data_IF_137528811657
#
_entry.id   IF_137528811657
#
_cell.length_a   1.000
_cell.length_b   1.000
_cell.length_c   1.000
_cell.angle_alpha   90.00
_cell.angle_beta   90.00
_cell.angle_gamma   90.00
#
_symmetry.space_group_name_H-M   'P 1'
#
loop_
_entity.id
_entity.type
_entity.pdbx_description
1 polymer ?
#
# COMPACT_ATOMS: atom_id res chain seq x y z
N UNK A 1 6.85 -3.45 6.06
CA UNK A 1 6.01 -1.78 6.19
C UNK A 1 6.76 -0.97 6.11
N UNK A 2 8.28 -0.09 5.92
CA UNK A 2 8.91 0.38 4.63
C UNK A 2 8.50 0.61 3.47
N UNK A 3 8.62 1.28 2.88
CA UNK A 3 8.03 1.37 0.95
C UNK A 3 9.22 2.05 0.50
N UNK A 4 8.32 2.96 0.15
CA UNK A 4 9.39 4.75 -0.45
C UNK A 4 9.72 5.26 1.07
N UNK A 5 10.59 5.75 0.46
CA UNK A 5 11.68 6.55 1.35
C UNK A 5 12.45 7.37 1.02
N UNK A 6 12.53 8.89 1.21
CA UNK A 6 13.28 10.08 0.74
C UNK A 6 14.29 10.74 2.00
N UNK A 7 15.33 10.62 2.14
CA UNK A 7 16.25 11.12 2.98
C UNK A 7 17.79 11.18 2.18
N UNK A 8 17.82 12.51 3.34
CA UNK A 8 18.92 12.88 2.98
C UNK A 8 20.19 13.01 3.88
N UNK A 9 21.69 13.28 3.54
CA UNK A 9 22.83 13.09 4.63
C UNK A 9 23.58 14.38 4.06
N UNK A 10 23.91 15.10 5.22
CA UNK A 10 24.75 16.19 5.06
C UNK A 10 25.88 16.04 5.45
N UNK A 11 26.79 16.86 5.07
CA UNK A 11 28.86 16.91 5.20
C UNK A 11 29.13 15.18 5.45
N UNK A 12 28.41 14.81 3.85
CA UNK A 12 29.04 13.24 3.69
C UNK A 12 30.35 13.52 2.86
N UNK A 13 31.20 12.66 2.44
CA UNK A 13 32.44 12.97 1.62
C UNK A 13 32.29 11.38 0.82
N UNK A 14 32.06 11.18 -0.54
CA UNK A 14 31.96 10.04 -1.00
C UNK A 14 33.58 10.15 -1.78
N UNK A 15 34.29 9.08 -1.78
CA UNK A 15 35.62 8.73 -2.35
C UNK A 15 35.33 9.07 -3.80
N UNK A 16 36.43 9.36 -4.61
CA UNK A 16 36.15 9.82 -6.21
C UNK A 16 35.82 8.67 -6.56
N UNK A 17 36.46 7.42 -6.48
CA UNK A 17 35.91 6.39 -6.49
C UNK A 17 34.63 6.19 -6.90
N UNK A 18 33.97 6.36 -5.85
CA UNK A 18 32.46 6.49 -5.97
C UNK A 18 31.73 7.13 -6.62
N UNK A 19 32.19 8.42 -6.67
CA UNK A 19 32.02 9.55 -7.39
C UNK A 19 32.01 9.17 -8.81
N UNK A 20 33.26 8.61 -9.46
CA UNK A 20 33.35 8.28 -11.01
C UNK A 20 32.77 6.89 -11.36
N UNK A 21 32.75 5.75 -10.66
CA UNK A 21 32.12 4.67 -10.87
C UNK A 21 30.28 4.46 -10.59
N UNK A 22 29.88 5.33 -9.45
CA UNK A 22 28.33 5.09 -9.46
C UNK A 22 27.33 6.28 -9.86
N UNK A 23 28.24 7.39 -10.09
CA UNK A 23 27.67 8.75 -10.67
C UNK A 23 27.84 9.31 -11.79
N UNK A 24 27.03 10.34 -12.26
CA UNK A 24 27.17 10.81 -13.61
C UNK A 24 27.25 12.47 -12.79
N UNK A 25 28.28 13.66 -13.64
CA UNK A 25 28.04 14.77 -12.92
C UNK A 25 27.17 15.47 -13.74
N UNK A 26 26.33 15.92 -13.62
CA UNK A 26 24.89 16.03 -14.30
C UNK A 26 25.52 17.95 -14.73
N UNK A 27 25.34 18.94 -13.90
CA UNK A 27 25.73 20.12 -14.07
C UNK A 27 26.08 20.84 -12.88
N UNK A 28 27.25 21.98 -13.07
CA UNK A 28 27.60 22.85 -12.41
C UNK A 28 26.99 24.18 -12.19
N UNK A 29 25.83 24.43 -10.94
CA UNK A 29 25.03 25.76 -11.00
C UNK A 29 25.08 26.43 -9.94
N UNK A 30 25.15 27.42 -9.67
CA UNK A 30 25.42 28.51 -8.45
C UNK A 30 26.26 28.29 -7.70
N UNK A 31 27.64 27.74 -8.10
CA UNK A 31 28.65 27.30 -7.11
C UNK A 31 28.87 25.67 -6.40
N UNK A 32 27.48 24.96 -7.27
CA UNK A 32 27.59 23.52 -6.78
C UNK A 32 27.66 22.67 -8.24
N UNK A 33 28.54 21.51 -7.88
CA UNK A 33 28.44 20.20 -8.54
C UNK A 33 27.41 19.66 -7.89
N UNK A 34 26.63 18.99 -9.25
CA UNK A 34 25.54 17.93 -8.87
C UNK A 34 25.29 16.82 -9.69
N UNK A 35 25.96 15.54 -8.51
CA UNK A 35 25.62 14.30 -9.36
C UNK A 35 24.52 13.73 -9.34
N UNK A 36 24.40 12.39 -10.31
CA UNK A 36 23.12 11.78 -10.16
C UNK A 36 23.94 10.27 -10.37
N UNK A 37 22.99 9.14 -9.47
CA UNK A 37 23.46 7.92 -9.39
C UNK A 37 22.95 7.32 -11.02
N UNK A 38 24.06 6.42 -11.45
CA UNK A 38 23.69 5.58 -12.71
C UNK A 38 22.87 4.60 -12.25
N UNK A 39 21.78 4.39 -11.90
CA UNK A 39 21.36 2.85 -11.90
C UNK A 39 21.87 2.01 -12.31
N UNK A 40 22.22 1.66 -13.31
CA UNK A 40 23.28 0.91 -14.24
C UNK A 40 24.30 0.12 -13.36
N UNK A 41 24.84 1.34 -12.57
CA UNK A 41 26.17 1.14 -11.45
C UNK A 41 26.34 0.69 -10.20
N UNK A 42 24.91 0.70 -9.95
CA UNK A 42 24.50 0.61 -8.40
C UNK A 42 24.54 -1.36 -8.40
N UNK A 43 24.77 -1.69 -7.58
CA UNK A 43 25.14 -3.11 -7.37
C UNK A 43 23.45 -3.80 -7.48
N UNK A 44 22.65 -3.37 -6.59
CA UNK A 44 21.61 -3.81 -6.62
C UNK A 44 20.34 -3.48 -7.29
N UNK A 45 20.72 -2.30 -7.66
CA UNK A 45 19.59 -2.04 -8.72
C UNK A 45 20.07 -2.11 -9.92
N UNK A 46 21.44 -2.37 -10.90
CA UNK A 46 22.03 -3.33 -12.08
C UNK A 46 21.25 -4.46 -12.55
N UNK A 47 20.76 -4.24 -13.44
CA UNK A 47 19.98 -5.17 -14.09
C UNK A 47 21.51 -6.25 -14.69
N UNK A 48 22.57 -6.28 -14.56
CA UNK A 48 23.58 -7.09 -15.49
C UNK A 48 23.02 -8.23 -14.92
N UNK A 49 22.71 -9.08 -16.04
CA UNK A 49 21.73 -10.53 -16.06
C UNK A 49 22.91 -11.21 -16.54
N UNK A 50 23.38 -11.85 -15.43
CA UNK A 50 24.42 -13.02 -15.74
C UNK A 50 24.24 -13.82 -17.44
N UNK A 51 24.68 -12.74 -18.37
CA UNK A 51 24.35 -13.74 -19.81
C UNK A 51 24.64 -15.09 -19.99
N UNK A 52 23.73 -16.08 -19.31
CA UNK A 52 23.95 -17.24 -19.39
C UNK A 52 23.29 -17.07 -21.27
N UNK A 53 24.21 -17.59 -22.21
CA UNK A 53 23.50 -17.95 -23.32
C UNK A 53 22.14 -18.88 -23.91
N UNK A 54 21.70 -17.38 -24.21
CA UNK A 54 20.20 -17.78 -24.57
C UNK A 54 20.21 -17.25 -26.35
N UNK A 55 20.47 -17.77 -27.81
CA UNK A 55 20.67 -17.46 -28.65
C UNK A 55 18.67 -17.32 -28.73
N UNK A 56 18.07 -15.77 -29.02
CA UNK A 56 17.20 -15.42 -29.46
C UNK A 56 16.79 -14.34 -29.96
N UNK A 57 16.13 -14.57 -31.10
CA UNK A 57 15.83 -13.70 -32.49
C UNK A 57 15.59 -12.84 -32.15
N UNK A 58 15.94 -11.65 -33.24
CA UNK A 58 16.21 -9.55 -33.04
C UNK A 58 14.53 -9.46 -32.74
N UNK A 59 14.19 -9.11 -31.68
CA UNK A 59 13.02 -7.98 -31.48
C UNK A 59 13.39 -7.27 -30.69
N UNK A 60 14.32 -5.76 -31.40
CA UNK A 60 14.47 -4.85 -30.59
C UNK A 60 13.55 -3.55 -30.21
N UNK A 61 12.23 -3.98 -30.39
CA UNK A 61 10.94 -3.06 -30.44
C UNK A 61 10.53 -3.46 -28.60
N UNK A 62 10.59 -4.63 -28.44
CA UNK A 62 10.00 -4.88 -27.02
C UNK A 62 11.28 -4.53 -26.22
N UNK A 63 12.51 -4.45 -26.34
CA UNK A 63 13.38 -4.01 -25.15
C UNK A 63 13.33 -2.94 -24.82
N UNK A 64 13.22 -1.76 -26.13
CA UNK A 64 13.28 -0.15 -25.72
C UNK A 64 11.88 0.28 -25.03
N UNK A 65 10.72 -0.42 -24.54
CA UNK A 65 9.49 -0.52 -24.24
C UNK A 65 9.67 -0.20 -22.73
N UNK A 66 10.39 -1.63 -22.55
CA UNK A 66 10.53 -2.16 -21.35
C UNK A 66 11.25 -0.82 -20.25
N UNK A 67 12.51 -0.47 -21.66
CA UNK A 67 13.74 0.50 -20.66
C UNK A 67 12.67 1.86 -20.67
N UNK A 68 11.58 2.47 -21.70
CA UNK A 68 11.12 3.40 -21.35
C UNK A 68 10.16 3.77 -20.22
N UNK A 69 9.36 2.28 -19.76
CA UNK A 69 8.38 1.98 -18.74
C UNK A 69 9.76 1.99 -17.00
N UNK A 70 10.66 1.74 -17.57
CA UNK A 70 11.34 1.44 -16.21
C UNK A 70 12.20 3.05 -15.96
N UNK A 71 12.34 3.57 -17.15
CA UNK A 71 12.39 5.23 -17.27
C UNK A 71 11.50 5.81 -16.38
N UNK A 72 9.93 5.86 -16.84
CA UNK A 72 9.13 6.21 -16.02
C UNK A 72 8.68 6.23 -14.58
N UNK A 73 8.94 4.71 -14.56
CA UNK A 73 8.96 4.20 -12.79
C UNK A 73 9.92 4.71 -11.83
N UNK A 74 10.81 5.38 -12.06
CA UNK A 74 12.03 6.64 -11.84
C UNK A 74 11.76 7.89 -12.04
N UNK A 75 10.63 8.46 -12.62
CA UNK A 75 10.81 10.06 -12.60
C UNK A 75 11.22 10.53 -11.32
N UNK A 76 10.12 10.14 -10.27
CA UNK A 76 10.39 10.95 -8.86
C UNK A 76 11.48 10.22 -8.20
N UNK A 77 12.43 8.96 -8.17
CA UNK A 77 13.01 8.26 -7.47
C UNK A 77 14.63 8.59 -8.19
N UNK A 78 15.22 8.89 -7.19
CA UNK A 78 16.32 9.32 -7.54
C UNK A 78 17.74 9.00 -6.42
N UNK A 79 18.76 8.95 -6.83
CA UNK A 79 19.90 9.25 -5.71
C UNK A 79 20.90 10.46 -6.11
N UNK A 80 20.77 11.27 -5.40
CA UNK A 80 21.76 12.56 -6.15
C UNK A 80 22.96 12.83 -4.94
N UNK A 81 23.66 13.19 -5.64
CA UNK A 81 24.89 14.01 -4.41
C UNK A 81 25.25 14.97 -5.08
N UNK A 82 25.11 16.42 -4.05
CA UNK A 82 25.24 17.96 -4.34
C UNK A 82 26.72 18.36 -3.24
N UNK A 83 27.27 19.25 -3.86
CA UNK A 83 28.62 19.73 -2.82
C UNK A 83 28.87 21.25 -3.72
N UNK A 84 29.36 21.77 -2.62
CA UNK A 84 29.79 22.98 -3.73
C UNK A 84 31.08 22.37 -3.86
N UNK A 85 31.23 23.77 -5.43
CA UNK A 85 32.84 23.13 -6.18
C UNK A 85 33.88 23.55 -4.74
N UNK A 86 34.64 22.26 -5.58
CA UNK A 86 36.33 22.01 -5.07
C UNK A 86 35.90 21.52 -2.96
N UNK A 87 34.86 21.37 -2.76
CA UNK A 87 34.59 21.03 -1.11
C UNK A 87 34.55 19.52 -1.85
N UNK A 88 35.51 18.82 -0.34
CA UNK A 88 35.30 17.16 -0.25
C UNK A 88 33.84 16.53 0.06
N UNK A 89 33.14 17.56 0.53
CA UNK A 89 31.71 16.83 1.64
C UNK A 89 30.68 17.87 0.82
N UNK A 90 29.40 17.21 1.22
CA UNK A 90 28.42 17.33 0.34
C UNK A 90 27.01 16.78 1.03
N UNK A 91 25.77 16.89 0.37
CA UNK A 91 24.63 16.50 0.50
C UNK A 91 23.90 14.85 -0.31
N UNK A 92 24.41 14.01 0.12
CA UNK A 92 23.45 12.82 -0.32
C UNK A 92 22.04 12.74 -0.49
N UNK A 93 21.54 13.02 -1.01
CA UNK A 93 19.81 12.51 -1.13
C UNK A 93 19.74 11.27 -2.01
N UNK A 94 18.42 10.49 -1.08
CA UNK A 94 17.73 9.50 -1.84
C UNK A 94 16.45 9.51 -1.48
N UNK A 95 15.95 9.03 -2.43
CA UNK A 95 14.36 8.92 -2.87
C UNK A 95 14.19 7.52 -3.68
N UNK A 96 13.44 6.21 -2.81
CA UNK A 96 13.51 4.93 -3.53
C UNK A 96 12.78 4.18 -2.77
N UNK A 97 12.08 3.41 -3.69
CA UNK A 97 11.18 2.10 -2.86
C UNK A 97 11.98 0.85 -2.21
N UNK A 98 12.47 1.19 -1.00
CA UNK A 98 13.38 0.42 -0.37
C UNK A 98 12.80 -0.97 -0.38
N UNK A 99 11.12 -1.40 -0.57
CA UNK A 99 10.74 -2.81 -0.24
C UNK A 99 10.97 -3.19 -1.41
N UNK A 100 10.54 -2.55 -2.83
CA UNK A 100 10.71 -3.21 -4.42
C UNK A 100 12.40 -3.10 -4.25
N UNK A 101 12.90 -2.63 -4.22
CA UNK A 101 14.79 -2.75 -4.30
C UNK A 101 15.30 -4.11 -3.39
N UNK A 102 14.94 -4.01 -2.25
CA UNK A 102 14.97 -5.66 -1.51
C UNK A 102 14.34 -6.76 -1.68
N UNK A 103 12.76 -6.68 -2.49
CA UNK A 103 12.26 -7.89 -3.27
C UNK A 103 13.31 -7.71 -4.52
N UNK A 104 13.86 -7.44 -5.14
CA UNK A 104 14.52 -7.79 -6.37
C UNK A 104 15.48 -8.09 -6.30
N UNK A 105 16.07 -7.61 -5.35
CA UNK A 105 17.43 -8.20 -4.93
C UNK A 105 17.87 -10.09 -4.57
N UNK A 106 16.61 -9.72 -3.64
CA UNK A 106 16.18 -10.94 -2.66
C UNK A 106 15.69 -12.04 -3.32
N UNK A 107 14.98 -11.74 -4.82
CA UNK A 107 14.11 -12.21 -5.60
C UNK A 107 13.04 -12.57 -5.14
N UNK A 108 12.25 -11.91 -4.13
CA UNK A 108 11.15 -12.51 -3.56
C UNK A 108 9.99 -12.03 -4.45
N UNK A 109 8.81 -12.55 -3.23
CA UNK A 109 7.51 -12.69 -4.21
C UNK A 109 7.64 -11.25 -3.98
N UNK A 110 6.57 -10.53 -5.03
CA UNK A 110 6.09 -8.85 -4.78
C UNK A 110 4.90 -8.20 -3.83
N UNK A 111 4.26 -9.54 -3.08
CA UNK A 111 3.75 -8.86 -2.12
C UNK A 111 4.37 -9.31 -0.87
N UNK A 112 5.54 -9.42 -0.74
CA UNK A 112 6.43 -9.21 0.50
C UNK A 112 6.19 -8.08 0.79
N UNK A 113 6.41 -7.64 2.73
CA UNK A 113 6.58 -6.46 3.09
C UNK A 113 8.32 -6.70 3.67
N UNK A 114 8.66 -5.68 3.71
CA UNK A 114 9.74 -5.48 4.63
C UNK A 114 9.48 -5.43 6.34
N UNK A 115 9.70 -6.67 6.88
CA UNK A 115 9.82 -6.93 8.50
C UNK A 115 10.96 -5.53 9.22
N UNK A 116 11.41 -6.05 10.05
CA UNK A 116 12.53 -5.45 10.71
C UNK A 116 13.92 -5.42 10.11
N UNK A 117 13.90 -7.13 10.20
CA UNK A 117 15.46 -7.43 9.96
C UNK A 117 15.87 -6.96 8.68
N UNK A 118 14.50 -7.29 7.67
CA UNK A 118 14.72 -6.83 6.15
C UNK A 118 14.72 -5.20 6.49
N UNK A 119 14.66 -4.46 6.97
CA UNK A 119 14.45 -3.21 6.74
C UNK A 119 15.90 -2.61 7.12
N UNK A 120 16.41 -3.09 7.98
CA UNK A 120 18.09 -3.01 8.60
C UNK A 120 18.81 -3.47 7.70
N UNK A 121 18.66 -4.59 6.80
CA UNK A 121 19.52 -5.15 5.70
C UNK A 121 19.75 -4.20 4.83
N UNK A 122 18.34 -3.76 3.59
CA UNK A 122 18.36 -3.15 2.73
C UNK A 122 19.10 -1.87 3.21
N UNK A 123 18.73 -0.90 4.39
CA UNK A 123 19.18 0.30 4.70
C UNK A 123 21.19 0.05 4.73
N UNK A 124 21.48 -1.12 5.41
CA UNK A 124 22.69 -1.22 5.17
C UNK A 124 23.73 -1.26 4.31
N UNK A 125 22.78 -2.11 3.21
CA UNK A 125 23.22 -2.52 2.19
C UNK A 125 23.10 -0.79 0.94
N UNK A 126 22.92 -0.07 0.93
CA UNK A 126 22.39 1.09 0.74
C UNK A 126 23.82 2.26 1.31
N UNK A 127 24.18 2.10 2.63
CA UNK A 127 25.66 2.76 3.36
C UNK A 127 26.48 2.37 2.60
N UNK A 128 27.07 0.80 2.68
CA UNK A 128 27.89 -0.06 2.00
C UNK A 128 28.44 0.39 0.47
N UNK A 129 27.51 0.34 -0.31
CA UNK A 129 27.06 0.74 -1.97
C UNK A 129 27.81 2.37 -1.95
N UNK A 130 27.43 3.26 -0.79
CA UNK A 130 28.07 4.55 -1.30
C UNK A 130 29.38 4.33 -0.19
N UNK A 131 30.11 3.33 0.58
CA UNK A 131 31.67 3.96 1.86
C UNK A 131 30.91 4.23 2.56
N UNK A 132 29.75 4.69 3.19
CA UNK A 132 29.02 5.60 4.37
C UNK A 132 29.25 4.61 5.17
N UNK A 133 29.80 5.03 7.01
CA UNK A 133 29.71 4.29 7.52
C UNK A 133 28.77 4.09 8.38
N UNK A 134 27.64 2.90 9.00
CA UNK A 134 26.77 2.82 9.30
C UNK A 134 26.20 3.61 10.31
N UNK A 135 26.44 4.13 10.79
CA UNK A 135 26.49 5.01 12.12
C UNK A 135 25.98 6.22 11.95
N UNK A 136 26.45 6.55 10.74
CA UNK A 136 26.37 7.99 9.90
C UNK A 136 25.64 8.29 8.92
N UNK A 137 24.87 6.59 8.55
CA UNK A 137 24.16 6.48 7.56
C UNK A 137 22.42 6.52 8.28
N UNK A 138 22.73 5.75 9.21
CA UNK A 138 21.38 6.01 9.98
C UNK A 138 20.80 7.17 10.69
N UNK A 139 21.64 8.36 10.74
CA UNK A 139 21.74 9.75 10.82
C UNK A 139 20.69 10.20 9.60
N UNK A 140 20.77 9.67 8.48
CA UNK A 140 19.93 10.56 7.38
C UNK A 140 18.54 11.01 8.05
N UNK A 141 18.41 11.76 7.76
CA UNK A 141 17.12 12.82 7.68
C UNK A 141 15.82 12.49 6.95
N UNK A 142 14.85 12.06 7.62
CA UNK A 142 13.46 11.68 6.46
C UNK A 142 12.89 12.70 6.02
N UNK A 143 12.41 12.83 4.69
CA UNK A 143 11.64 13.96 4.34
C UNK A 143 10.43 13.16 3.47
N UNK A 144 9.91 11.87 3.21
CA UNK A 144 9.09 11.87 2.78
C UNK A 144 8.89 10.19 3.24
N UNK A 145 8.11 9.79 3.25
CA UNK A 145 7.92 8.20 3.42
C UNK A 145 6.40 7.47 3.55
N UNK A 146 6.60 5.97 2.69
CA UNK A 146 5.41 5.45 2.69
C UNK A 146 5.69 4.71 3.34
N UNK A 147 4.63 3.91 4.24
CA UNK A 147 4.87 2.77 5.19
C UNK A 147 2.96 2.51 4.56
N UNK A 148 3.66 1.17 4.87
CA UNK A 148 2.16 -0.17 4.67
C UNK A 148 2.52 -1.52 4.46
N UNK A 149 1.39 -1.65 4.57
CA UNK A 149 1.08 -3.86 4.40
C UNK A 149 0.15 -4.36 3.81
N UNK A 150 0.99 -5.06 3.17
CA UNK A 150 -0.06 -6.78 2.19
C UNK A 150 -0.70 -7.45 3.49
N UNK A 151 -2.46 -7.08 3.16
CA UNK A 151 -3.05 -8.26 3.83
C UNK A 151 -3.82 -8.81 2.57
N UNK A 152 -4.19 -10.75 3.08
CA UNK A 152 -4.55 -11.59 1.78
C UNK A 152 -5.91 -11.87 2.82
N UNK A 153 -7.29 -11.78 1.63
CA UNK A 153 -8.45 -11.86 2.56
C UNK A 153 -8.52 -12.83 1.55
N UNK A 154 -9.60 -14.14 1.88
CA UNK A 154 -10.42 -15.04 0.74
C UNK A 154 -11.79 -14.42 1.25
N UNK A 155 -11.82 -13.56 0.24
CA UNK A 155 -13.48 -12.80 -0.24
C UNK A 155 -12.37 -12.24 -1.57
N UNK A 156 -13.82 -11.41 -2.35
CA UNK A 156 -13.32 -10.66 -3.73
C UNK A 156 -13.34 -9.03 -3.36
N UNK A 157 -11.93 -8.78 -3.76
CA UNK A 157 -11.91 -7.40 -4.20
C UNK A 157 -13.28 -6.20 -3.57
N UNK A 158 -13.92 -6.38 -4.58
CA UNK A 158 -14.89 -5.48 -4.69
C UNK A 158 -15.96 -5.72 -3.21
N UNK A 159 -15.78 -6.53 -2.82
CA UNK A 159 -16.83 -7.05 -1.39
C UNK A 159 -16.00 -6.13 -0.16
N UNK A 160 -14.37 -6.52 -0.08
CA UNK A 160 -13.75 -5.24 0.41
C UNK A 160 -13.97 -3.78 0.40
N UNK A 161 -13.64 -3.68 -0.82
CA UNK A 161 -13.56 -1.82 -1.17
C UNK A 161 -14.96 -1.34 -1.57
N UNK A 162 -15.88 -2.22 -1.79
CA UNK A 162 -17.19 -1.44 -1.48
C UNK A 162 -17.88 -1.27 0.21
N UNK A 163 -16.83 -2.08 0.80
CA UNK A 163 -17.16 -1.98 2.77
C UNK A 163 -16.51 -0.57 2.88
N UNK A 164 -15.54 -0.27 2.76
CA UNK A 164 -14.87 0.80 2.91
C UNK A 164 -15.24 1.91 2.39
N UNK A 165 -15.73 2.93 3.87
CA UNK A 165 -16.44 4.34 3.70
C UNK A 165 -15.56 5.08 4.06
N UNK A 166 -15.48 5.67 5.03
CA UNK A 166 -14.43 7.01 5.25
C UNK A 166 -13.83 6.61 6.42
N UNK A 167 -12.87 7.99 6.84
CA UNK A 167 -11.77 7.61 7.84
C UNK A 167 -11.95 9.11 8.55
N UNK A 168 -11.64 8.43 9.76
CA UNK A 168 -12.08 9.82 10.85
C UNK A 168 -10.46 11.06 10.82
N UNK A 169 -10.64 12.01 10.84
CA UNK A 169 -10.16 13.29 10.70
C UNK A 169 -9.56 13.36 9.22
N UNK A 170 -10.00 13.09 8.14
CA UNK A 170 -9.70 13.11 7.19
C UNK A 170 -10.65 14.08 5.96
N UNK A 171 -10.19 15.10 5.49
CA UNK A 171 -11.00 16.20 4.49
C UNK A 171 -11.74 15.16 3.43
N UNK A 172 -10.83 14.36 2.65
CA UNK A 172 -11.38 14.20 1.29
C UNK A 172 -11.31 12.38 1.26
N UNK A 173 -12.27 11.19 0.46
CA UNK A 173 -12.58 10.50 0.27
C UNK A 173 -12.25 10.26 -1.27
N UNK A 174 -11.62 10.10 -2.01
CA UNK A 174 -11.26 9.71 -3.33
C UNK A 174 -11.52 8.20 -3.99
N UNK A 175 -12.47 7.86 -4.48
CA UNK A 175 -12.62 6.34 -5.16
C UNK A 175 -11.92 6.41 -6.64
N UNK A 176 -10.94 5.46 -6.68
CA UNK A 176 -10.72 5.16 -8.16
C UNK A 176 -10.59 4.28 -8.49
N UNK A 177 -11.32 3.14 -9.18
CA UNK A 177 -11.66 1.88 -9.48
C UNK A 177 -11.39 0.91 -7.52
N UNK A 178 -10.82 -0.40 -7.70
CA UNK A 178 -10.73 -0.67 -6.69
C UNK A 178 -9.33 0.06 -5.65
N UNK A 179 -9.17 1.42 -5.79
CA UNK A 179 -8.40 1.86 -4.63
C UNK A 179 -9.34 2.95 -4.45
N UNK A 180 -9.36 3.18 -2.87
CA UNK A 180 -9.69 3.95 -1.88
C UNK A 180 -8.56 4.98 -1.22
N UNK A 181 -8.59 6.55 -1.73
CA UNK A 181 -7.44 6.92 -0.56
C UNK A 181 -8.39 8.09 -0.07
N UNK A 182 -7.96 8.00 1.04
CA UNK A 182 -8.27 9.06 2.53
C UNK A 182 -7.28 10.33 2.67
N UNK A 183 -7.71 11.80 1.44
CA UNK A 183 -6.79 12.56 2.13
C UNK A 183 -7.13 13.66 2.67
N UNK A 184 -5.81 14.24 3.32
CA UNK A 184 -6.30 15.66 3.75
C UNK A 184 -4.71 16.20 2.95
N UNK A 185 -4.19 17.18 3.61
CA UNK A 185 -3.41 19.08 2.90
C UNK A 185 -1.93 17.80 3.47
N UNK A 186 -1.71 17.09 4.61
CA UNK A 186 -0.01 16.80 5.16
C UNK A 186 0.13 15.55 4.72
N UNK A 187 -0.83 14.17 4.48
CA UNK A 187 -0.51 13.23 4.26
C UNK A 187 -1.97 12.30 3.30
N UNK A 188 -1.67 11.02 2.96
CA UNK A 188 -2.79 10.22 2.28
C UNK A 188 -3.06 8.97 3.18
N UNK A 189 -3.96 8.47 3.48
CA UNK A 189 -3.91 6.71 3.57
C UNK A 189 -4.64 6.56 2.44
N UNK A 190 -4.09 5.40 2.08
CA UNK A 190 -4.40 4.43 0.91
C UNK A 190 -4.76 2.97 0.67
N UNK A 191 -6.16 2.93 0.51
CA UNK A 191 -6.42 1.01 0.54
C UNK A 191 -6.43 0.74 -1.04
N UNK A 192 -6.02 -0.53 -1.99
CA UNK A 192 -5.73 -0.70 -2.71
C UNK A 192 -5.79 -2.50 -3.53
N UNK A 193 -6.26 -2.69 -4.39
CA UNK A 193 -6.03 -4.14 -5.13
C UNK A 193 -4.14 -4.62 -5.37
N UNK A 194 -3.64 -4.40 -4.67
CA UNK A 194 -2.42 -5.37 -4.79
C UNK A 194 -2.23 -5.89 -6.15
N UNK A 195 -2.69 -6.60 -6.40
CA UNK A 195 -2.23 -7.75 -7.24
C UNK A 195 -3.21 -7.30 -8.89
N UNK A 196 -3.97 -6.41 -9.09
CA UNK A 196 -4.36 -5.53 -9.54
C UNK A 196 -3.49 -4.85 -9.92
N UNK A 197 -2.82 -4.11 -9.19
CA UNK A 197 -1.94 -2.89 -9.77
C UNK A 197 -0.64 -3.58 -10.08
N UNK A 198 0.05 -4.75 -9.44
CA UNK A 198 1.34 -5.41 -9.55
C UNK A 198 0.81 -6.06 -11.20
N UNK A 199 -0.04 -6.75 -11.27
CA UNK A 199 -0.35 -7.07 -13.01
C UNK A 199 -0.30 -6.01 -14.15
N UNK A 200 -0.61 -5.00 -13.89
CA UNK A 200 -0.73 -3.31 -14.50
C UNK A 200 0.10 -3.14 -14.94
N UNK A 201 1.36 -3.27 -13.62
CA UNK A 201 2.88 -3.01 -13.53
C UNK A 201 4.09 -4.36 -14.72
N UNK A 202 3.74 -5.60 -14.54
CA UNK A 202 4.01 -6.06 -14.77
C UNK A 202 5.14 -6.42 -14.00
N UNK A 203 4.72 -6.62 -12.40
CA UNK A 203 5.68 -7.02 -11.49
C UNK A 203 5.55 -8.60 -11.19
N UNK A 204 4.40 -8.81 -11.51
CA UNK A 204 3.70 -10.49 -11.43
C UNK A 204 3.26 -10.90 -12.90
N UNK A 205 3.42 -12.14 -13.30
CA UNK A 205 3.47 -12.88 -14.70
C UNK A 205 4.30 -12.16 -15.41
N UNK A 206 5.45 -12.15 -15.18
CA UNK A 206 6.50 -11.63 -15.95
C UNK A 206 6.64 -12.78 -17.40
N UNK A 207 6.90 -11.93 -18.52
CA UNK A 207 7.03 -13.32 -19.34
C UNK A 207 5.42 -13.48 -20.61
N UNK A 208 4.15 -12.72 -19.32
CA UNK A 208 2.99 -13.34 -19.44
C UNK A 208 2.07 -12.42 -20.68
N UNK A 209 1.68 -12.56 -21.88
CA UNK A 209 1.23 -11.20 -22.61
C UNK A 209 -0.74 -11.19 -21.64
N UNK A 210 -0.60 -9.76 -22.17
CA UNK A 210 -1.94 -8.97 -21.38
C UNK A 210 -3.03 -9.32 -21.31
N UNK A 211 -3.73 -10.24 -22.28
CA UNK A 211 -4.82 -11.14 -22.00
C UNK A 211 -4.60 -12.47 -20.91
N UNK A 212 -3.99 -13.01 -21.12
CA UNK A 212 -3.50 -14.47 -20.19
C UNK A 212 -3.53 -13.59 -18.92
N UNK A 213 -2.83 -12.45 -18.42
CA UNK A 213 -2.41 -11.45 -17.22
C UNK A 213 -3.51 -11.69 -16.71
N UNK A 214 -4.22 -10.92 -17.36
CA UNK A 214 -6.12 -10.14 -16.85
C UNK A 214 -6.59 -11.85 -16.45
N UNK A 215 -7.09 -12.88 -17.19
CA UNK A 215 -7.38 -14.13 -17.00
C UNK A 215 -7.04 -14.22 -15.76
N UNK A 216 -5.39 -15.08 -15.58
CA UNK A 216 -4.60 -15.59 -14.16
C UNK A 216 -5.51 -14.58 -13.20
N UNK A 217 -5.20 -12.73 -13.13
CA UNK A 217 -5.67 -11.59 -12.20
C UNK A 217 -7.25 -12.45 -11.62
N UNK A 218 -7.77 -12.57 -12.88
CA UNK A 218 -9.44 -13.11 -12.49
C UNK A 218 -9.29 -14.22 -11.83
N UNK A 219 -8.48 -15.11 -12.09
CA UNK A 219 -9.35 -16.61 -11.57
C UNK A 219 -8.57 -16.20 -10.32
N UNK A 220 -7.60 -15.97 -9.98
CA UNK A 220 -6.55 -15.40 -8.52
C UNK A 220 -8.63 -14.97 -7.49
N UNK A 221 -8.26 -13.40 -8.33
CA UNK A 221 -9.83 -12.05 -7.17
C UNK A 221 -10.74 -12.79 -7.33
N UNK A 222 -11.03 -14.37 -7.54
CA UNK A 222 -12.67 -14.84 -7.62
C UNK A 222 -12.80 -15.51 -6.03
N UNK A 223 -11.82 -15.59 -4.69
CA UNK A 223 -11.54 -15.88 -3.99
C UNK A 223 -10.27 -15.45 -2.84
N UNK A 224 -9.49 -15.12 -3.83
CA UNK A 224 -8.26 -14.30 -2.92
C UNK A 224 -7.93 -12.63 -3.36
N UNK A 225 -7.92 -12.18 -2.21
CA UNK A 225 -7.43 -10.54 -2.43
C UNK A 225 -6.63 -10.26 -1.71
N UNK A 226 -5.86 -9.20 -2.52
CA UNK A 226 -4.53 -9.02 -2.01
C UNK A 226 -4.59 -7.32 -1.54
N UNK A 227 -4.99 -7.21 -0.74
CA UNK A 227 -5.27 -5.54 -0.32
C UNK A 227 -3.93 -5.00 0.49
N UNK A 228 -3.83 -3.42 -0.03
CA UNK A 228 -2.49 -3.30 0.27
C UNK A 228 -3.17 -1.95 1.30
N UNK A 229 -2.78 -1.50 2.00
CA UNK A 229 -3.06 -0.20 3.43
C UNK A 229 -1.56 0.46 3.55
N UNK A 230 -1.69 2.08 3.01
CA UNK A 230 -0.72 2.64 2.96
C UNK A 230 -0.97 4.26 3.48
N UNK A 231 0.22 4.74 4.70
CA UNK A 231 -0.04 5.92 4.64
C UNK A 231 1.24 6.21 4.26
N UNK A 232 1.17 7.40 3.72
CA UNK A 232 1.49 8.13 2.16
C UNK A 232 2.01 9.48 3.00
N UNK A 233 3.41 9.92 3.81
CA UNK A 233 3.73 11.28 4.50
C UNK A 233 4.17 11.90 3.25
N UNK A 234 3.63 12.91 2.64
CA UNK A 234 4.36 13.92 1.67
C UNK A 234 5.40 14.55 1.96
N UNK A 235 5.19 15.52 3.21
CA UNK A 235 6.33 16.30 4.59
C UNK A 235 6.42 16.01 5.69
N UNK A 236 6.97 15.15 6.01
CA UNK A 236 7.62 14.53 7.69
C UNK A 236 7.58 15.93 8.33
N UNK A 237 8.26 17.20 8.11
CA UNK A 237 7.82 18.41 8.73
C UNK A 237 6.84 18.63 9.52
N UNK A 238 5.93 18.44 7.88
CA UNK A 238 4.51 19.14 7.84
C UNK A 238 3.51 18.47 8.85
N UNK A 239 3.97 16.95 8.53
CA UNK A 239 3.23 15.78 9.33
C UNK A 239 2.52 16.50 11.16
N UNK A 240 1.78 15.96 10.99
CA UNK A 240 0.81 16.57 12.23
C UNK A 240 0.54 15.50 13.49
N UNK A 241 0.56 14.42 13.00
CA UNK A 241 0.25 13.56 13.87
C UNK A 241 1.70 12.77 14.96
N UNK A 242 1.91 13.30 15.70
CA UNK A 242 2.72 13.19 16.77
C UNK A 242 3.47 11.90 17.42
N UNK A 243 2.47 10.88 17.61
CA UNK A 243 2.82 9.75 18.00
C UNK A 243 3.62 8.78 16.67
N UNK A 244 3.78 9.35 15.41
CA UNK A 244 3.95 8.48 13.78
C UNK A 244 5.30 9.51 13.61
N UNK A 245 5.42 11.00 13.67
CA UNK A 245 5.87 12.01 13.42
C UNK A 245 7.43 11.82 14.07
N UNK A 246 7.55 11.61 15.36
CA UNK A 246 8.52 11.49 16.01
C UNK A 246 9.67 9.90 15.66
N UNK A 247 8.99 9.47 15.16
CA UNK A 247 9.42 7.93 14.49
C UNK A 247 10.18 7.68 13.40
N UNK A 248 9.67 8.78 12.81
CA UNK A 248 10.20 8.68 11.05
C UNK A 248 10.99 9.92 10.74
N UNK A 249 11.66 10.83 11.69
CA UNK A 249 12.69 11.41 11.43
C UNK A 249 13.76 11.34 10.97
N UNK A 250 14.54 10.29 11.33
CA UNK A 250 15.47 9.49 10.62
C UNK A 250 15.54 8.40 10.36
N UNK A 251 16.28 7.30 9.61
CA UNK A 251 16.36 6.09 9.36
C UNK A 251 16.39 5.70 10.97
N UNK A 252 17.55 6.30 12.10
CA UNK A 252 17.72 5.37 13.28
C UNK A 252 16.12 5.68 14.10
N UNK A 253 15.72 6.88 13.76
CA UNK A 253 14.25 7.00 14.55
C UNK A 253 13.03 6.12 14.11
N UNK A 254 13.06 5.45 13.01
CA UNK A 254 12.61 4.41 12.42
C UNK A 254 12.90 2.84 13.19
N UNK A 255 14.65 2.50 12.66
CA UNK A 255 14.89 1.45 13.45
C UNK A 255 14.56 1.16 14.42
N UNK A 256 14.95 1.74 16.03
CA UNK A 256 14.45 2.16 17.08
C UNK A 256 13.34 2.30 17.10
N UNK A 257 12.20 2.45 17.04
CA UNK A 257 11.18 2.40 16.88
C UNK A 257 9.63 1.41 15.84
N UNK A 258 10.51 1.00 15.69
CA UNK A 258 9.87 0.05 14.22
C UNK A 258 8.95 -1.14 14.88
N UNK A 259 8.90 -1.20 15.67
CA UNK A 259 7.66 -2.29 16.55
C UNK A 259 6.46 -1.37 16.93
N UNK A 260 6.79 -0.23 17.92
CA UNK A 260 5.92 0.76 18.26
C UNK A 260 5.45 1.79 16.93
N UNK A 261 6.16 1.79 15.76
CA UNK A 261 5.45 2.18 14.72
C UNK A 261 4.58 1.36 14.03
N UNK A 262 4.81 0.08 14.24
CA UNK A 262 3.35 -0.72 13.70
C UNK A 262 2.46 -0.27 14.68
N UNK A 263 2.55 -0.45 15.53
CA UNK A 263 1.34 -0.45 16.70
C UNK A 263 0.66 1.46 16.29
N UNK A 264 1.15 2.33 16.05
CA UNK A 264 0.63 3.51 15.53
C UNK A 264 0.17 3.58 13.99
N UNK A 265 0.60 2.87 13.33
CA UNK A 265 -0.06 2.00 11.84
C UNK A 265 -1.55 1.79 12.43
N UNK A 266 -1.68 0.47 13.12
CA UNK A 266 -2.64 -0.36 13.14
C UNK A 266 -3.75 0.80 13.77
N UNK A 267 -3.42 1.66 15.05
CA UNK A 267 -3.91 2.54 15.70
C UNK A 267 -4.91 3.77 14.10
N UNK A 268 -3.77 3.66 13.10
CA UNK A 268 -4.39 4.83 12.44
C UNK A 268 -5.21 4.27 11.30
N UNK A 269 -5.19 2.87 11.02
CA UNK A 269 -5.51 2.04 9.80
C UNK A 269 -6.85 1.20 10.63
N UNK A 270 -7.19 1.37 11.95
CA UNK A 270 -8.64 0.87 12.38
C UNK A 270 -9.71 2.02 12.53
N UNK A 271 -9.31 3.48 12.02
CA UNK A 271 -9.79 4.94 12.28
C UNK A 271 -10.95 4.63 10.60
N UNK A 272 -10.40 3.51 9.73
CA UNK A 272 -11.07 3.49 8.40
C UNK A 272 -12.55 2.94 9.44
N UNK A 273 -13.41 3.70 8.57
CA UNK A 273 -15.18 3.06 8.56
C UNK A 273 -15.11 2.40 7.84
N UNK A 274 -16.33 0.68 7.63
CA UNK A 274 -16.87 0.38 6.88
C UNK A 274 -18.09 0.29 6.99
N UNK A 275 -18.90 0.77 5.83
CA UNK A 275 -20.09 0.52 5.77
C UNK A 275 -20.33 -1.03 5.85
N UNK A 276 -21.59 -1.62 6.34
CA UNK A 276 -22.32 -2.34 5.85
C UNK A 276 -23.15 -2.84 4.79
N UNK A 277 -22.08 -2.67 3.77
CA UNK A 277 -23.02 -2.43 2.14
C UNK A 277 -22.97 -3.39 1.57
N UNK A 278 -23.66 -4.42 2.03
CA UNK A 278 -24.03 -5.72 1.68
C UNK A 278 -23.31 -7.19 2.20
N UNK A 279 -23.45 -7.67 2.96
CA UNK A 279 -23.18 -9.34 2.95
C UNK A 279 -22.60 -9.68 1.91
N UNK A 280 -21.29 -10.53 2.02
CA UNK A 280 -20.88 -11.23 0.80
C UNK A 280 -21.79 -12.12 0.08
N UNK A 281 -22.71 -12.65 0.76
CA UNK A 281 -23.46 -13.19 0.57
C UNK A 281 -24.59 -12.69 -0.41
N UNK A 282 -25.25 -11.65 -0.02
CA UNK A 282 -25.79 -10.82 -0.57
C UNK A 282 -25.24 -9.99 -1.78
N UNK A 283 -24.02 -9.86 -2.10
CA UNK A 283 -23.31 -9.32 -2.98
C UNK A 283 -23.09 -10.05 -4.40
N UNK A 284 -22.96 -11.74 -3.77
CA UNK A 284 -22.75 -12.65 -4.76
C UNK A 284 -24.48 -12.54 -5.57
N UNK A 285 -25.50 -12.59 -4.59
CA UNK A 285 -26.82 -12.49 -5.29
C UNK A 285 -27.24 -11.32 -6.16
N UNK A 286 -26.85 -10.13 -5.48
CA UNK A 286 -27.32 -9.05 -6.21
C UNK A 286 -26.76 -8.71 -7.62
N UNK A 287 -25.35 -9.34 -7.35
CA UNK A 287 -24.33 -9.20 -8.48
C UNK A 287 -24.40 -10.20 -9.81
N UNK A 288 -24.70 -11.43 -9.22
CA UNK A 288 -25.36 -12.63 -9.89
C UNK A 288 -27.07 -12.33 -10.57
N UNK A 289 -27.65 -11.43 -10.19
CA UNK A 289 -29.30 -10.56 -9.98
C UNK A 289 -28.95 -9.78 -11.18
N UNK A 290 -28.01 -9.56 -12.11
CA UNK A 290 -27.89 -9.01 -13.18
C UNK A 290 -27.89 -9.10 -14.47
N UNK A 291 -28.91 -10.41 -14.66
CA UNK A 291 -29.26 -10.66 -15.45
C UNK A 291 -31.18 -11.59 -15.18
N UNK A 292 -31.39 -11.06 -14.23
CA UNK A 292 -32.82 -11.54 -14.30
C UNK A 292 -33.50 -10.49 -13.58
N UNK A 293 -34.59 -10.31 -13.79
CA UNK A 293 -35.96 -9.06 -13.47
C UNK A 293 -36.07 -9.65 -11.75
N UNK A 294 -35.84 -10.11 -10.70
CA UNK A 294 -35.99 -10.23 -9.44
C UNK A 294 -35.02 -9.63 -9.24
N UNK A 295 -34.21 -8.35 -9.68
CA UNK A 295 -33.01 -7.59 -9.33
C UNK A 295 -33.89 -6.21 -8.37
N UNK A 296 -34.56 -5.70 -9.09
CA UNK A 296 -35.81 -4.93 -8.40
C UNK A 296 -36.25 -4.87 -7.00
N UNK A 297 -36.83 -6.79 -6.59
CA UNK A 297 -37.15 -6.91 -5.33
C UNK A 297 -36.36 -7.04 -4.33
N UNK A 298 -35.05 -7.35 -4.86
CA UNK A 298 -33.67 -7.57 -3.96
C UNK A 298 -33.04 -6.17 -3.51
N UNK A 299 -33.04 -5.34 -4.63
CA UNK A 299 -32.95 -3.94 -4.34
C UNK A 299 -33.68 -3.22 -3.49
N UNK A 300 -35.18 -3.39 -3.56
CA UNK A 300 -35.67 -2.48 -2.90
C UNK A 300 -36.04 -3.39 -1.65
N UNK A 301 -35.85 -4.15 -1.51
CA UNK A 301 -35.50 -5.48 0.27
C UNK A 301 -34.41 -4.61 0.61
N UNK A 302 -33.18 -4.53 0.05
CA UNK A 302 -32.20 -3.94 0.55
C UNK A 302 -32.43 -2.60 1.26
N UNK A 303 -33.12 -1.89 -0.01
CA UNK A 303 -33.42 -0.41 0.70
C UNK A 303 -33.99 -0.42 2.17
N UNK A 304 -34.87 -1.12 1.71
CA UNK A 304 -35.96 -1.36 3.26
C UNK A 304 -34.88 -1.44 4.72
N UNK A 305 -34.71 -2.86 4.66
CA UNK A 305 -32.98 -2.86 5.40
C UNK A 305 -32.46 -1.70 5.64
N UNK A 306 -31.36 -0.63 4.97
CA UNK A 306 -30.94 0.20 4.92
C UNK A 306 -31.74 1.09 5.96
N UNK A 307 -32.92 1.36 5.12
CA UNK A 307 -34.02 2.46 5.88
C UNK A 307 -34.26 1.93 7.60
N UNK A 308 -34.39 0.79 7.69
CA UNK A 308 -34.98 -0.21 9.28
C UNK A 308 -33.76 0.13 10.05
N UNK A 309 -32.23 -0.06 9.44
CA UNK A 309 -30.89 -0.05 10.16
C UNK A 309 -30.84 1.43 10.87
N UNK A 310 -30.89 2.49 9.79
CA UNK A 310 -30.65 3.89 9.89
C UNK A 310 -31.43 4.44 11.05
N UNK A 311 -33.24 4.13 10.61
CA UNK A 311 -34.14 4.21 11.53
C UNK A 311 -33.86 3.95 13.02
N UNK A 312 -33.75 2.48 13.34
CA UNK A 312 -34.18 2.16 13.82
C UNK A 312 -35.01 0.96 13.86
N UNK A 313 -35.21 -0.32 14.25
CA UNK A 313 -36.58 -1.18 13.57
C UNK A 313 -37.67 -0.61 14.75
N UNK A 314 -37.11 -0.84 15.97
CA UNK A 314 -38.12 -0.47 17.51
C UNK A 314 -38.98 0.90 17.05
N UNK A 315 -38.53 1.98 16.91
CA UNK A 315 -38.60 3.46 16.19
C UNK A 315 -39.58 2.86 14.92
N UNK A 316 -39.15 2.58 14.02
CA UNK A 316 -39.69 2.32 12.66
C UNK A 316 -41.40 1.18 13.25
N UNK A 317 -41.08 0.40 13.88
CA UNK A 317 -42.18 -0.74 13.94
C UNK A 317 -43.55 0.10 14.69
N UNK A 318 -42.55 1.17 15.81
CA UNK A 318 -43.92 2.28 17.06
C UNK A 318 -44.38 3.02 16.23
N UNK A 319 -43.66 3.54 15.06
CA UNK A 319 -43.89 4.66 14.00
C UNK A 319 -45.05 3.92 13.04
N UNK A 320 -45.05 2.99 12.45
CA UNK A 320 -45.65 2.41 11.33
C UNK A 320 -47.03 1.49 12.09
N UNK A 321 -46.94 1.37 13.32
CA UNK A 321 -48.06 0.47 14.15
C UNK A 321 -49.66 1.59 13.82
N UNK A 322 -49.84 2.58 14.46
CA UNK A 322 -50.59 3.37 13.79
C UNK A 322 -51.20 3.69 12.66
N UNK A 323 -50.42 3.38 11.94
CA UNK A 323 -50.92 4.16 10.28
C UNK A 323 -51.11 2.78 9.72
N UNK A 324 -50.72 0.94 10.12
CA UNK A 324 -51.01 0.21 9.37
C UNK A 324 -52.45 -0.49 9.66
N UNK A 325 -53.24 -0.48 8.69
CA UNK A 325 -54.40 -1.23 8.55
C UNK A 325 -54.38 -2.96 9.62
N UNK A 326 -55.20 -2.79 10.69
CA UNK A 326 -55.35 -3.79 11.53
C UNK A 326 -55.14 -5.19 10.58
N UNK A 327 -55.64 -5.03 9.86
CA UNK A 327 -55.81 -6.83 9.42
C UNK A 327 -54.65 -7.40 8.68
N UNK A 328 -53.42 -6.06 8.10
CA UNK A 328 -52.12 -6.89 7.56
C UNK A 328 -50.99 -6.24 8.21
N UNK A 329 -50.94 -5.35 9.68
CA UNK A 329 -50.64 -5.43 10.46
C UNK A 329 -49.14 -6.03 11.05
N UNK A 330 -49.98 -7.16 11.00
CA UNK A 330 -48.92 -8.28 12.08
C UNK A 330 -47.86 -8.91 11.00
N UNK A 331 -48.46 -9.42 9.89
CA UNK A 331 -48.33 -9.82 8.45
C UNK A 331 -47.09 -8.95 8.16
N UNK A 332 -47.03 -7.59 7.89
CA UNK A 332 -46.44 -6.75 7.37
C UNK A 332 -44.92 -6.37 8.32
N UNK A 333 -45.20 -6.24 9.53
CA UNK A 333 -44.48 -6.37 10.70
C UNK A 333 -43.26 -7.49 10.85
N UNK A 334 -43.70 -8.52 10.99
CA UNK A 334 -42.97 -9.54 10.90
C UNK A 334 -42.31 -9.69 9.48
N UNK A 335 -43.01 -9.61 8.33
CA UNK A 335 -41.86 -9.56 7.06
C UNK A 335 -40.89 -8.27 7.21
N UNK A 336 -41.23 -7.49 7.75
CA UNK A 336 -39.86 -6.34 8.09
C UNK A 336 -38.65 -7.01 8.82
N UNK A 337 -38.95 -7.38 9.92
CA UNK A 337 -38.49 -8.32 11.19
C UNK A 337 -37.89 -9.14 10.27
N UNK A 338 -38.13 -10.42 9.72
CA UNK A 338 -38.11 -11.33 8.83
C UNK A 338 -36.55 -10.90 7.79
N UNK A 339 -36.73 -9.89 7.28
CA UNK A 339 -36.38 -9.12 5.96
C UNK A 339 -35.54 -8.38 7.50
N UNK A 340 -35.35 -7.49 8.23
CA UNK A 340 -34.18 -7.49 8.92
C UNK A 340 -33.26 -8.33 9.39
N UNK A 341 -33.84 -8.77 10.30
CA UNK A 341 -33.05 -10.60 10.22
C UNK A 341 -32.07 -11.12 9.54
N UNK A 342 -32.76 -11.48 8.42
CA UNK A 342 -31.96 -11.87 7.19
C UNK A 342 -30.81 -10.97 6.72
N UNK A 343 -30.83 -9.77 7.23
CA UNK A 343 -29.62 -8.61 6.69
C UNK A 343 -28.70 -8.98 8.09
N UNK A 344 -29.41 -8.36 9.65
CA UNK A 344 -28.88 -8.59 10.17
C UNK A 344 -27.62 -9.11 10.89
N UNK A 345 -27.75 -10.47 10.55
CA UNK A 345 -26.25 -11.10 10.40
C UNK A 345 -25.10 -10.20 10.78
N UNK A 346 -24.39 -10.76 11.99
CA UNK A 346 -23.10 -9.67 12.45
C UNK A 346 -22.76 -8.77 11.53
N UNK A 347 -22.73 -8.19 11.08
CA UNK A 347 -22.40 -7.79 9.63
C UNK A 347 -21.42 -6.18 10.22
N UNK A 348 -20.36 -6.83 10.84
CA UNK A 348 -19.16 -6.18 10.88
C UNK A 348 -18.06 -7.14 10.52
N UNK A 349 -18.46 -8.40 9.53
CA UNK A 349 -17.31 -9.47 9.20
C UNK A 349 -16.36 -8.97 8.75
N UNK A 350 -16.49 -7.86 7.80
CA UNK A 350 -15.40 -6.96 6.15
C UNK A 350 -14.44 -6.29 7.49
N UNK A 351 -14.86 -5.80 8.43
CA UNK A 351 -14.44 -4.82 9.59
C UNK A 351 -13.52 -5.69 10.30
N UNK A 352 -13.71 -6.63 11.09
CA UNK A 352 -13.65 -7.67 12.11
C UNK A 352 -12.04 -8.44 11.43
N UNK A 353 -12.27 -9.07 10.55
CA UNK A 353 -11.49 -9.62 9.47
C UNK A 353 -10.37 -8.45 9.12
N UNK A 354 -10.75 -7.50 8.57
CA UNK A 354 -9.62 -6.86 8.36
C UNK A 354 -8.86 -6.23 9.40
N UNK A 355 -9.28 -5.79 10.47
CA UNK A 355 -8.84 -5.48 12.09
C UNK A 355 -7.94 -6.61 12.22
N UNK A 356 -8.77 -7.67 12.79
CA UNK A 356 -7.99 -9.33 13.11
C UNK A 356 -6.84 -9.26 12.19
N UNK A 357 -6.76 -9.59 10.64
CA UNK A 357 -5.74 -9.84 9.70
C UNK A 357 -4.43 -8.94 9.74
N UNK A 358 -4.93 -7.42 10.10
CA UNK A 358 -4.33 -6.32 9.90
C UNK A 358 -3.11 -6.79 11.22
N UNK A 359 -3.76 -6.83 12.59
CA UNK A 359 -3.01 -7.02 13.76
C UNK A 359 -2.13 -8.28 13.91
N UNK A 360 -2.76 -9.64 13.22
CA UNK A 360 -1.58 -10.59 13.12
C UNK A 360 -0.05 -10.19 12.05
N UNK A 361 -0.30 -9.46 10.90
CA UNK A 361 -0.05 -8.93 10.20
C UNK A 361 1.24 -7.71 10.39
N UNK A 362 0.89 -6.82 10.82
CA UNK A 362 1.74 -5.71 11.86
C UNK A 362 2.41 -6.76 12.99
N UNK A 363 2.00 -7.47 13.63
CA UNK A 363 2.57 -8.51 14.34
C UNK A 363 3.93 -9.03 13.90
N UNK A 364 3.52 -9.77 13.08
CA UNK A 364 4.27 -10.93 12.23
C UNK A 364 5.89 -9.93 11.72
N UNK A 365 5.60 -8.27 11.40
CA UNK A 365 6.56 -7.75 10.72
C UNK A 365 7.21 -7.15 12.03
N UNK A 366 6.65 -6.75 12.94
CA UNK A 366 7.69 -6.54 13.85
C UNK A 366 7.83 -7.14 14.89
N UNK A 367 7.97 -8.34 15.69
CA UNK A 367 8.35 -9.44 15.74
C UNK A 367 10.00 -9.93 15.55
N UNK A 368 10.89 -9.28 16.22
CA UNK A 368 12.08 -9.92 15.38
C UNK A 368 11.96 -11.59 14.97
N UNK A 369 12.84 -11.83 14.24
CA UNK A 369 13.26 -13.55 14.21
C UNK A 369 13.84 -13.85 15.44
N UNK A 370 13.57 -14.00 16.33
CA UNK A 370 14.47 -14.97 17.33
C UNK A 370 14.59 -16.49 16.91
N UNK A 371 15.90 -16.63 16.02
CA UNK A 371 15.95 -17.79 15.55
C UNK A 371 15.63 -19.05 16.87
N UNK A 372 14.83 -19.27 16.78
CA UNK A 372 14.59 -20.86 17.95
C UNK A 372 16.03 -21.53 17.42
N UNK A 373 17.22 -21.16 17.90
CA UNK A 373 18.02 -22.32 17.77
C UNK A 373 17.96 -23.24 19.11
N UNK A 374 17.16 -24.34 18.98
CA UNK A 374 17.20 -25.46 19.84
C UNK A 374 18.49 -26.92 19.23
#
# INVERSE_FOLDING_TARGET
MVDLIKFYLENISLSDYILTTKFIKIREEGGFEIFKADPDMISFLSQKVKAGNCNLPKHGIVVQQENIIKKLSYQNKFISFKRRLNAKSGRLSVCQNVRKDFIRIKNLNPFTDLNYLNFVEIIEMYAREFGIEKEKFWKAKITQVELGVNIRFNMNIASIMSSVSRMKGMENTLRIGNTVNFKNQKYEVAIYDKLGREAQQGEVFKGTNKVRRRHLVKKIAKNNSFVRIELRVKTVSQFNRASIKSKIKTLESVRNNFHSLGEELYKLFVNISFVDEISPDIDQYLVKSQLNSKSVKAFNDYLIFLGLKYFGIKKFVDFAFPILNTNNRNSYIEKLENLFNKYKGDNDFVKKEFQRKLSARINKLTVPAFSSSN
#
